data_IF_989791513227
#
_entry.id   IF_989791513227
#
_cell.length_a   1.000
_cell.length_b   1.000
_cell.length_c   1.000
_cell.angle_alpha   90.00
_cell.angle_beta   90.00
_cell.angle_gamma   90.00
#
_symmetry.space_group_name_H-M   'P 1'
#
loop_
_entity.id
_entity.type
_entity.pdbx_description
1 polymer ?
#
# COMPACT_ATOMS: atom_id res chain seq x y z
N UNK A 1 -12.05 -4.34 18.23
CA UNK A 1 -12.25 -3.56 20.37
C UNK A 1 -13.56 -2.84 20.06
N UNK A 2 -14.44 -3.95 21.12
CA UNK A 2 -15.56 -3.60 21.53
C UNK A 2 -15.87 -4.35 22.65
N UNK A 3 -16.82 -4.64 23.32
CA UNK A 3 -16.73 -5.19 24.68
C UNK A 3 -17.51 -7.03 24.30
N UNK A 4 -16.58 -7.40 23.54
CA UNK A 4 -16.53 -8.72 23.06
C UNK A 4 -14.74 -9.49 23.52
N UNK A 5 -13.83 -8.44 23.40
CA UNK A 5 -12.32 -9.15 23.57
C UNK A 5 -12.44 -9.19 25.01
N UNK A 6 -11.61 -10.27 25.40
CA UNK A 6 -11.46 -10.49 26.41
C UNK A 6 -10.45 -10.16 27.36
N UNK A 7 -9.76 -8.88 26.82
CA UNK A 7 -8.36 -8.49 27.54
C UNK A 7 -8.23 -7.18 26.28
N UNK A 8 -8.42 -5.92 27.46
CA UNK A 8 -8.32 -4.47 27.04
C UNK A 8 -7.04 -3.96 26.30
N UNK A 9 -7.06 -3.22 25.45
CA UNK A 9 -5.55 -2.33 25.23
C UNK A 9 -5.73 -0.81 25.60
N UNK A 10 -4.58 -0.68 26.55
CA UNK A 10 -3.93 0.51 27.01
C UNK A 10 -3.33 1.19 26.07
N UNK A 11 -3.99 2.60 26.03
CA UNK A 11 -3.27 3.41 25.24
C UNK A 11 -2.74 4.69 25.96
N UNK A 12 -1.83 4.76 26.10
CA UNK A 12 -1.10 5.96 26.24
C UNK A 12 -0.75 6.69 25.28
N UNK A 13 -1.10 8.11 25.12
CA UNK A 13 -0.96 9.24 24.07
C UNK A 13 -1.26 10.33 24.99
N UNK A 14 -0.54 11.30 24.21
CA UNK A 14 -0.26 12.93 24.48
C UNK A 14 -1.66 13.57 23.79
N UNK A 15 -2.71 12.54 23.07
CA UNK A 15 -3.58 13.30 22.85
C UNK A 15 -4.65 13.33 23.51
N UNK A 16 -5.62 14.42 23.85
CA UNK A 16 -6.44 15.07 24.88
C UNK A 16 -7.77 14.14 24.60
N UNK A 17 -8.03 14.00 23.34
CA UNK A 17 -9.61 13.14 23.00
C UNK A 17 -9.65 12.04 22.98
N UNK A 18 -10.27 11.10 23.75
CA UNK A 18 -9.69 9.49 23.59
C UNK A 18 -10.47 8.97 22.05
N UNK A 19 -11.16 9.88 21.75
CA UNK A 19 -12.27 9.41 20.62
C UNK A 19 -10.92 9.31 19.13
N UNK A 20 -10.11 10.03 19.41
CA UNK A 20 -9.01 11.01 18.07
C UNK A 20 -7.84 9.68 18.56
N UNK A 21 -8.14 9.42 19.67
CA UNK A 21 -6.41 8.55 19.77
C UNK A 21 -7.32 7.28 19.83
N UNK A 22 -8.75 6.46 19.80
CA UNK A 22 -8.88 5.40 19.43
C UNK A 22 -8.99 5.34 17.57
N UNK A 23 -9.44 6.31 17.30
CA UNK A 23 -9.62 6.88 15.58
C UNK A 23 -8.25 6.51 14.96
N UNK A 24 -6.76 7.13 15.83
CA UNK A 24 -6.05 7.17 15.02
C UNK A 24 -5.61 5.52 15.51
N UNK A 25 -5.39 5.23 15.99
CA UNK A 25 -5.01 3.70 16.72
C UNK A 25 -5.60 2.50 16.24
N UNK A 26 -6.79 2.57 15.79
CA UNK A 26 -7.60 1.71 14.62
C UNK A 26 -6.80 1.82 13.39
N UNK A 27 -6.28 2.73 12.99
CA UNK A 27 -5.33 2.81 11.79
C UNK A 27 -3.87 1.72 11.88
N UNK A 28 -3.37 1.55 12.90
CA UNK A 28 -2.07 1.02 13.58
C UNK A 28 -1.95 -0.44 12.59
N UNK A 29 -2.84 -1.30 12.09
CA UNK A 29 -2.79 -1.96 11.62
C UNK A 29 -2.14 -2.02 9.46
N UNK A 30 -2.63 -0.93 9.13
CA UNK A 30 -2.10 -0.25 7.90
C UNK A 30 -0.74 -0.90 7.70
N UNK A 31 0.42 -0.47 8.69
CA UNK A 31 1.54 -0.70 8.67
C UNK A 31 2.16 -1.98 8.45
N UNK A 32 0.89 -3.17 9.19
CA UNK A 32 1.63 -4.56 8.13
C UNK A 32 1.35 -4.74 7.03
N UNK A 33 0.34 -4.38 6.09
CA UNK A 33 0.49 -4.31 4.71
C UNK A 33 1.52 -3.83 4.65
N UNK A 34 1.90 -2.70 4.54
CA UNK A 34 3.26 -2.50 4.15
C UNK A 34 4.27 -3.24 4.13
N UNK A 35 4.71 -3.12 5.43
CA UNK A 35 5.94 -4.79 5.44
C UNK A 35 5.57 -5.95 4.90
N UNK A 36 4.61 -6.22 4.23
CA UNK A 36 3.93 -7.43 4.21
C UNK A 36 4.61 -7.29 2.49
N UNK A 37 4.26 -6.12 1.88
CA UNK A 37 4.58 -5.82 0.39
C UNK A 37 6.15 -5.75 0.28
N UNK A 38 6.74 -5.42 1.39
CA UNK A 38 8.37 -4.90 1.14
C UNK A 38 8.72 -6.20 1.33
N UNK A 39 8.41 -7.37 1.99
CA UNK A 39 8.80 -8.63 2.17
C UNK A 39 8.61 -9.49 1.00
N UNK A 40 7.69 -10.72 1.26
CA UNK A 40 7.60 -11.73 -0.19
C UNK A 40 6.78 -11.54 -0.95
N UNK A 41 5.60 -10.52 -0.65
CA UNK A 41 4.51 -10.31 -1.43
C UNK A 41 5.15 -9.11 -2.78
N UNK A 42 6.23 -8.77 -2.52
CA UNK A 42 6.69 -7.89 -3.66
C UNK A 42 7.96 -7.37 -3.46
N UNK A 43 8.72 -6.77 -3.35
CA UNK A 43 9.80 -5.99 -3.38
C UNK A 43 11.43 -6.98 -2.30
N UNK A 44 10.52 -8.17 -2.06
CA UNK A 44 11.80 -9.55 -1.17
C UNK A 44 12.48 -8.94 -1.06
N UNK A 45 12.84 -7.65 0.52
CA UNK A 45 14.14 -7.13 1.05
C UNK A 45 14.95 -8.24 1.49
N UNK A 46 14.26 -8.72 1.88
CA UNK A 46 15.03 -9.94 3.11
C UNK A 46 16.01 -11.24 2.00
N UNK A 47 15.55 -11.25 0.96
CA UNK A 47 16.83 -11.82 -0.21
C UNK A 47 18.17 -11.15 -0.48
N UNK A 48 18.17 -9.51 -0.33
CA UNK A 48 19.10 -9.20 -0.48
C UNK A 48 20.65 -9.47 -0.27
N UNK A 49 20.48 -9.74 1.20
CA UNK A 49 21.66 -10.79 2.04
C UNK A 49 22.24 -9.14 2.86
N UNK A 50 21.64 -8.17 2.59
CA UNK A 50 22.94 -7.04 2.92
C UNK A 50 22.92 -6.54 4.39
N UNK A 51 24.12 -6.87 4.66
CA UNK A 51 24.26 -7.08 6.18
C UNK A 51 25.00 -5.57 7.02
N UNK A 52 25.36 -4.67 5.95
CA UNK A 52 25.72 -3.58 6.21
C UNK A 52 24.63 -2.57 6.45
N UNK A 53 24.75 -1.91 7.65
CA UNK A 53 23.68 -1.23 8.27
C UNK A 53 23.40 0.26 6.99
N UNK A 54 24.23 0.89 6.38
CA UNK A 54 24.12 1.83 5.40
C UNK A 54 23.78 1.25 4.66
N UNK A 55 24.21 0.36 4.22
CA UNK A 55 23.76 -0.01 2.52
C UNK A 55 22.07 -0.27 3.11
N UNK A 56 21.65 -0.91 3.38
CA UNK A 56 20.57 -1.22 3.77
C UNK A 56 19.23 -0.47 4.10
N UNK A 57 19.92 1.07 5.16
CA UNK A 57 19.41 2.31 4.83
C UNK A 57 19.21 2.95 3.53
N UNK A 58 20.01 2.71 2.64
CA UNK A 58 19.37 3.44 1.00
C UNK A 58 18.56 2.31 0.32
N UNK A 59 18.90 0.73 1.04
CA UNK A 59 17.74 0.04 -0.35
C UNK A 59 16.60 0.23 0.24
N UNK A 60 16.26 0.90 1.83
CA UNK A 60 14.89 0.94 2.65
C UNK A 60 14.18 1.92 1.99
N UNK A 61 15.40 3.29 2.21
CA UNK A 61 14.87 4.47 1.17
C UNK A 61 14.33 4.44 -0.07
N UNK A 62 15.20 3.97 -1.15
CA UNK A 62 14.77 3.55 -2.47
C UNK A 62 13.70 2.90 -2.51
N UNK A 63 13.41 1.44 -1.37
CA UNK A 63 12.03 0.86 -1.89
C UNK A 63 10.77 1.40 -1.21
N UNK A 64 11.05 2.51 -0.11
CA UNK A 64 9.76 3.24 0.41
C UNK A 64 9.28 4.60 -0.90
N UNK A 65 10.29 4.44 -1.62
CA UNK A 65 10.03 5.42 -2.84
C UNK A 65 9.57 4.82 -3.85
N UNK A 66 10.14 3.61 -4.36
CA UNK A 66 9.42 2.56 -5.24
C UNK A 66 8.12 2.47 -4.72
N UNK A 67 7.80 2.14 -3.45
CA UNK A 67 6.26 1.74 -2.55
C UNK A 67 5.27 2.69 -3.12
N UNK A 68 5.56 3.88 -2.85
CA UNK A 68 5.00 5.23 -2.98
C UNK A 68 4.19 5.16 -4.37
N UNK A 69 5.49 4.68 -5.47
CA UNK A 69 5.22 4.91 -6.88
C UNK A 69 4.33 3.62 -7.25
N UNK A 70 4.27 2.25 -7.04
CA UNK A 70 3.63 1.28 -7.14
C UNK A 70 2.30 1.59 -6.87
N UNK A 71 1.94 1.91 -5.04
CA UNK A 71 0.49 2.47 -4.84
C UNK A 71 0.14 3.81 -5.72
N UNK A 72 0.51 4.30 -6.52
CA UNK A 72 -0.18 5.56 -7.50
C UNK A 72 -0.29 4.40 -8.63
N UNK A 73 0.40 3.91 -9.27
CA UNK A 73 0.26 2.61 -10.37
C UNK A 73 -1.02 1.85 -10.20
N UNK A 74 -0.87 1.87 -8.61
CA UNK A 74 -2.47 0.52 -8.15
C UNK A 74 -3.58 1.56 -8.19
N UNK A 75 -3.16 2.94 -7.66
CA UNK A 75 -4.65 3.64 -7.77
C UNK A 75 -4.62 4.07 -9.25
N UNK A 76 -4.32 4.12 -10.58
CA UNK A 76 -4.21 4.18 -11.75
C UNK A 76 -4.57 2.67 -12.12
N UNK A 77 -4.42 1.87 -12.21
CA UNK A 77 -5.17 0.73 -12.79
C UNK A 77 -6.54 0.59 -11.88
N UNK A 78 -6.61 0.91 -10.58
CA UNK A 78 -8.25 1.09 -10.46
C UNK A 78 -8.92 1.58 -10.71
N UNK A 79 -8.33 3.08 -10.96
CA UNK A 79 -9.38 3.94 -11.86
C UNK A 79 -9.83 3.88 -13.52
N UNK A 80 -8.98 3.55 -13.97
CA UNK A 80 -9.07 3.32 -15.47
C UNK A 80 -9.54 2.08 -15.77
N UNK A 81 -9.77 1.85 -17.27
CA UNK A 81 -9.84 0.77 -17.69
C UNK A 81 -9.28 -0.53 -17.58
N UNK A 82 -7.86 -0.52 -17.46
CA UNK A 82 -7.07 -1.69 -16.95
C UNK A 82 -7.15 -2.46 -16.42
N UNK A 83 -8.45 -2.60 -14.84
CA UNK A 83 -8.68 -3.56 -14.65
C UNK A 83 -9.33 -5.00 -15.06
N UNK A 84 -9.76 -4.93 -16.56
CA UNK A 84 -10.20 -5.90 -17.56
C UNK A 84 -8.71 -6.79 -18.29
N UNK A 85 -7.83 -5.93 -18.48
CA UNK A 85 -6.61 -6.22 -19.35
C UNK A 85 -5.45 -6.81 -18.47
N UNK A 86 -5.40 -6.20 -17.03
CA UNK A 86 -4.41 -6.92 -15.78
C UNK A 86 -4.85 -7.76 -15.05
N UNK A 87 -6.38 -7.53 -14.86
CA UNK A 87 -6.74 -9.26 -14.07
C UNK A 87 -8.13 -9.20 -14.37
N UNK A 88 -7.86 -10.70 -14.14
CA UNK A 88 -9.65 -11.43 -14.23
C UNK A 88 -10.46 -10.82 -13.45
N UNK A 89 -11.91 -10.62 -14.45
CA UNK A 89 -13.06 -9.70 -13.80
C UNK A 89 -13.79 -10.29 -13.17
N UNK A 90 -13.57 -11.90 -12.66
CA UNK A 90 -15.01 -12.33 -11.75
C UNK A 90 -14.37 -12.31 -10.36
N UNK A 91 -13.42 -11.79 -9.86
CA UNK A 91 -12.37 -11.80 -8.97
C UNK A 91 -11.99 -10.83 -8.62
N UNK A 92 -11.53 -9.92 -7.85
CA UNK A 92 -10.30 -9.42 -7.71
C UNK A 92 -10.14 -8.90 -6.04
N UNK A 93 -8.87 -10.31 -5.44
CA UNK A 93 -8.17 -10.24 -4.42
C UNK A 93 -6.90 -9.35 -4.22
N UNK A 94 -6.76 -8.90 -5.22
CA UNK A 94 -5.28 -8.32 -5.41
C UNK A 94 -5.56 -6.65 -4.43
N UNK A 95 -4.34 -7.09 -3.60
CA UNK A 95 -4.35 -5.67 -2.62
C UNK A 95 -4.01 -4.44 -3.99
N UNK A 96 -4.08 -3.06 -3.35
CA UNK A 96 -3.24 -1.99 -4.53
C UNK A 96 -2.09 -2.20 -5.02
N UNK A 97 -0.59 -2.80 -4.12
CA UNK A 97 0.38 -2.65 -4.33
C UNK A 97 0.42 -3.72 -5.63
N UNK A 98 -0.48 -4.85 -5.22
CA UNK A 98 -0.21 -6.03 -6.49
C UNK A 98 -0.48 -5.67 -8.16
N UNK A 99 -2.15 -4.80 -7.32
CA UNK A 99 -2.27 -4.12 -8.77
C UNK A 99 -1.33 -3.27 -9.40
N UNK A 100 -0.79 -2.31 -8.95
CA UNK A 100 0.39 -1.26 -9.46
C UNK A 100 1.57 -2.42 -9.78
N UNK A 101 2.10 -3.08 -9.36
CA UNK A 101 2.96 -4.47 -10.08
C UNK A 101 2.70 -4.75 -11.14
N UNK A 102 1.17 -5.04 -11.58
CA UNK A 102 0.71 -5.98 -12.53
C UNK A 102 0.77 -4.92 -13.62
N UNK A 103 -0.10 -4.08 -13.55
CA UNK A 103 0.57 -2.68 -14.31
C UNK A 103 1.94 -2.38 -14.76
N UNK A 104 2.73 -2.42 -13.69
CA UNK A 104 4.01 -1.96 -14.26
C UNK A 104 4.27 -2.82 -15.15
N UNK A 105 4.38 -4.28 -14.72
CA UNK A 105 4.75 -5.48 -16.08
C UNK A 105 4.17 -5.51 -16.84
N UNK A 106 3.21 -5.17 -17.35
CA UNK A 106 1.97 -4.80 -18.46
C UNK A 106 2.41 -3.74 -19.38
N UNK A 107 2.96 -2.68 -18.57
CA UNK A 107 3.72 -1.62 -19.70
C UNK A 107 5.31 -1.68 -19.55
N UNK A 108 5.65 -2.06 -19.28
CA UNK A 108 7.57 -3.06 -19.65
C UNK A 108 7.38 -4.03 -20.80
N UNK A 109 6.22 -4.73 -20.62
CA UNK A 109 6.00 -5.46 -22.15
C UNK A 109 5.31 -5.37 -23.03
N UNK A 110 5.02 -4.12 -23.25
CA UNK A 110 4.17 -3.43 -23.99
C UNK A 110 5.05 -2.08 -24.52
N UNK A 111 5.87 -1.70 -23.81
CA UNK A 111 6.82 -0.86 -24.34
C UNK A 111 6.04 0.63 -24.32
N UNK A 112 5.04 0.65 -23.47
CA UNK A 112 3.89 1.87 -23.11
C UNK A 112 5.11 2.62 -22.19
N UNK A 113 4.48 3.68 -22.33
CA UNK A 113 5.54 4.60 -21.22
C UNK A 113 4.97 5.00 -20.14
N UNK A 114 5.65 4.89 -18.81
CA UNK A 114 5.71 4.71 -17.84
C UNK A 114 4.80 6.00 -17.11
N UNK A 115 3.92 5.79 -16.29
CA UNK A 115 3.83 7.06 -15.60
C UNK A 115 4.37 7.39 -14.44
N UNK A 116 4.67 8.67 -13.42
CA UNK A 116 5.80 8.78 -12.56
C UNK A 116 5.09 10.22 -11.91
N UNK A 117 4.64 9.58 -10.84
CA UNK A 117 4.33 10.27 -9.82
C UNK A 117 4.12 9.34 -8.67
N UNK A 118 4.13 10.43 -7.46
CA UNK A 118 4.86 9.76 -6.05
C UNK A 118 3.43 10.15 -4.96
N UNK A 119 2.07 10.79 -5.43
CA UNK A 119 1.46 10.92 -5.09
C UNK A 119 0.13 10.30 -5.56
N UNK A 120 -0.85 9.44 -4.97
CA UNK A 120 -1.81 8.63 -5.42
C UNK A 120 -3.14 9.87 -6.04
N UNK A 121 -3.76 9.54 -6.89
CA UNK A 121 -4.90 10.61 -7.85
C UNK A 121 -5.68 10.72 -6.42
N UNK A 122 -5.86 12.10 -6.75
CA UNK A 122 -7.14 12.66 -5.35
C UNK A 122 -7.97 11.69 -5.75
N UNK A 123 -8.33 10.97 -4.57
CA UNK A 123 -9.70 10.14 -4.18
C UNK A 123 -10.93 10.90 -4.78
N UNK A 124 -11.44 10.65 -5.86
CA UNK A 124 -12.53 10.89 -6.39
C UNK A 124 -13.45 10.21 -5.27
N UNK A 125 -14.20 11.88 -4.29
CA UNK A 125 -14.61 11.86 -3.09
C UNK A 125 -16.29 11.59 -4.17
N UNK A 126 -16.76 9.98 -4.04
CA UNK A 126 -17.86 9.77 -4.45
C UNK A 126 -18.84 10.91 -4.08
N UNK A 127 -19.49 11.43 -4.21
CA UNK A 127 -20.45 12.66 -3.86
C UNK A 127 -21.58 11.73 -4.29
N UNK A 128 -22.23 11.63 -3.19
CA UNK A 128 -23.84 11.41 -3.09
C UNK A 128 -24.05 10.75 -4.13
N UNK A 129 -24.32 9.08 -3.40
CA UNK A 129 -24.92 7.80 -4.26
C UNK A 129 -26.20 8.53 -2.67
N UNK A 130 -27.61 9.32 -2.69
CA UNK A 130 -28.62 9.19 -2.13
C UNK A 130 -29.36 7.71 -1.60
#
# INVERSE_FOLDING_TARGET
>A
WGRAHREPIYLVTNLELVAEACWWYRKRFRIETFFSDQKSRGFHLQQSHLSDPARLTRLLMAACLAYLWIIYLGALARCDAWRRRIHRTDRCDLSLFQLGLALLDHLLNTGLPLPVAFQPPPLETSESVR
#
